data_IF_520907285770
#
_entry.id   IF_520907285770
#
_cell.length_a   1.000
_cell.length_b   1.000
_cell.length_c   1.000
_cell.angle_alpha   90.00
_cell.angle_beta   90.00
_cell.angle_gamma   90.00
#
_symmetry.space_group_name_H-M   'P 1'
#
loop_
_entity.id
_entity.type
_entity.pdbx_description
1 polymer ?
#
# COMPACT_ATOMS: atom_id res chain seq x y z
N UNK A 1 4.31 8.17 -30.72
CA UNK A 1 4.89 6.43 -30.47
C UNK A 1 5.81 6.21 -30.10
N UNK A 2 6.97 6.88 -29.90
CA UNK A 2 8.38 6.41 -29.58
C UNK A 2 8.50 5.73 -28.42
N UNK A 3 7.62 5.61 -26.86
CA UNK A 3 8.27 4.73 -26.07
C UNK A 3 7.50 3.79 -25.96
N UNK A 4 6.31 3.20 -26.58
CA UNK A 4 5.62 2.32 -26.30
C UNK A 4 4.77 1.84 -27.52
N UNK A 5 4.81 2.07 -28.74
CA UNK A 5 4.60 1.91 -30.19
C UNK A 5 2.69 1.63 -30.58
N UNK A 6 2.07 2.71 -29.15
CA UNK A 6 0.65 2.55 -29.54
C UNK A 6 0.57 3.94 -29.57
N UNK A 7 -0.77 4.64 -29.61
CA UNK A 7 -1.86 5.74 -29.40
C UNK A 7 -1.78 6.05 -27.74
N UNK A 8 -2.74 4.90 -27.21
CA UNK A 8 -2.49 5.07 -25.83
C UNK A 8 -1.79 4.56 -24.87
N UNK A 9 -1.09 4.71 -23.84
CA UNK A 9 -0.17 3.87 -22.91
C UNK A 9 -0.97 2.49 -22.65
N UNK A 10 -0.26 1.60 -22.08
CA UNK A 10 -0.68 0.35 -22.01
C UNK A 10 -0.60 0.61 -20.22
N UNK A 11 -2.42 -0.25 -19.83
CA UNK A 11 -2.59 0.19 -18.50
C UNK A 11 -1.77 -0.97 -17.54
N UNK A 12 -1.61 -1.02 -16.46
CA UNK A 12 -1.11 -2.18 -15.27
C UNK A 12 -2.04 -2.41 -14.60
N UNK A 13 -2.14 -4.13 -15.28
CA UNK A 13 -2.66 -5.18 -14.78
C UNK A 13 -2.45 -5.25 -13.37
N UNK A 14 -2.78 -5.07 -12.07
CA UNK A 14 -2.79 -4.94 -10.71
C UNK A 14 -2.85 -6.89 -10.57
N UNK A 15 -3.66 -7.58 -11.61
CA UNK A 15 -3.83 -8.91 -11.11
C UNK A 15 -2.56 -9.91 -11.12
N UNK A 16 -1.75 -9.30 -11.72
CA UNK A 16 -0.34 -10.15 -12.31
C UNK A 16 0.30 -9.91 -11.18
N UNK A 17 0.57 -9.30 -10.24
CA UNK A 17 1.04 -9.04 -9.23
C UNK A 17 1.05 -10.21 -8.11
N UNK A 18 2.43 -11.17 -8.16
CA UNK A 18 1.85 -12.13 -7.16
C UNK A 18 2.88 -12.00 -5.51
N UNK A 19 3.39 -10.59 -5.84
CA UNK A 19 4.25 -10.17 -4.36
C UNK A 19 3.36 -10.33 -3.55
N UNK A 20 3.22 -10.86 -2.16
CA UNK A 20 2.55 -10.42 -1.03
C UNK A 20 2.36 -9.14 -0.40
N UNK A 21 1.30 -8.32 -0.21
CA UNK A 21 1.54 -6.78 0.38
C UNK A 21 0.29 -6.61 1.27
N UNK A 22 1.03 -5.71 2.43
CA UNK A 22 0.72 -5.70 3.33
C UNK A 22 0.52 -4.08 3.35
N UNK A 23 -0.84 -3.50 3.40
CA UNK A 23 -0.98 -1.94 3.32
C UNK A 23 -1.33 -1.09 4.50
N UNK A 24 -0.91 0.35 4.88
CA UNK A 24 -1.20 1.05 5.32
C UNK A 24 -1.93 2.35 4.64
N UNK A 25 -3.08 2.86 5.92
CA UNK A 25 -3.70 3.88 4.92
C UNK A 25 -4.35 4.62 5.91
N UNK A 26 -4.01 5.95 5.63
CA UNK A 26 -5.42 6.86 6.56
C UNK A 26 -6.27 7.32 6.27
N UNK A 27 -7.07 7.32 7.25
CA UNK A 27 -8.52 8.14 6.48
C UNK A 27 -8.55 9.52 5.86
N UNK A 28 -7.95 10.54 6.48
CA UNK A 28 -7.66 11.78 6.04
C UNK A 28 -6.88 12.09 5.03
N UNK A 29 -6.21 10.94 4.27
CA UNK A 29 -4.89 10.93 3.40
C UNK A 29 -5.58 11.30 2.18
N UNK A 30 -5.18 12.56 1.83
CA UNK A 30 -5.66 13.61 0.96
C UNK A 30 -5.36 13.48 -0.81
N UNK A 31 -3.92 12.66 -0.63
CA UNK A 31 -3.66 11.88 -2.05
C UNK A 31 -4.04 10.55 -2.76
N UNK A 32 -4.45 9.68 -1.50
CA UNK A 32 -5.19 8.03 -1.33
C UNK A 32 -6.18 8.22 -0.96
N UNK A 33 -7.09 8.98 -1.60
CA UNK A 33 -8.41 8.33 -0.99
C UNK A 33 -9.26 7.39 -0.68
N UNK A 34 -10.18 6.83 0.31
CA UNK A 34 -10.26 5.92 1.01
C UNK A 34 -11.39 5.32 -0.04
N UNK A 35 -11.59 5.58 -1.29
CA UNK A 35 -11.95 5.10 -2.69
C UNK A 35 -11.49 4.68 -3.01
N UNK A 36 -9.91 5.30 -3.55
CA UNK A 36 -9.20 4.43 -4.53
C UNK A 36 -8.16 3.31 -3.64
N UNK A 37 -8.28 3.28 -2.42
CA UNK A 37 -7.84 2.74 -1.70
C UNK A 37 -8.57 1.24 -1.85
N UNK A 38 -9.96 1.23 -1.39
CA UNK A 38 -11.07 0.32 -1.82
C UNK A 38 -10.96 -0.27 -3.15
N UNK A 39 -10.58 0.43 -4.14
CA UNK A 39 -10.57 0.02 -5.13
C UNK A 39 -9.01 -0.78 -5.96
N UNK A 40 -7.88 -0.54 -5.42
CA UNK A 40 -6.92 -1.43 -5.22
C UNK A 40 -6.63 -2.33 -4.52
N UNK A 41 -7.63 -2.04 -3.42
CA UNK A 41 -7.47 -3.75 -2.38
C UNK A 41 -8.46 -4.67 -3.63
N UNK A 42 -9.38 -4.39 -4.36
CA UNK A 42 -9.98 -5.40 -5.14
C UNK A 42 -9.16 -5.79 -6.41
N UNK A 43 -8.57 -4.83 -6.68
CA UNK A 43 -7.82 -5.42 -7.97
C UNK A 43 -6.24 -5.84 -7.74
N UNK A 44 -5.80 -6.05 -6.76
CA UNK A 44 -4.52 -6.48 -5.79
C UNK A 44 -4.66 -7.56 -5.29
N UNK A 45 -5.06 -8.89 -5.85
CA UNK A 45 -5.46 -10.35 -4.99
C UNK A 45 -4.44 -10.42 -4.29
N UNK A 46 -3.01 -10.11 -4.26
CA UNK A 46 -2.20 -10.54 -3.48
C UNK A 46 -1.81 -9.39 -2.36
N UNK A 47 -2.89 -8.91 -1.95
CA UNK A 47 -3.07 -7.93 -0.89
C UNK A 47 -3.33 -9.18 0.51
N UNK A 48 -2.58 -9.37 1.46
CA UNK A 48 -2.73 -9.88 2.63
C UNK A 48 -3.46 -9.76 3.53
N UNK A 49 -3.19 -7.94 3.86
CA UNK A 49 -3.39 -7.17 5.24
C UNK A 49 -3.66 -6.06 4.96
N UNK A 50 -4.47 -5.40 5.59
CA UNK A 50 -4.52 -3.47 5.80
C UNK A 50 -4.97 -3.03 7.00
N UNK A 51 -4.37 -2.08 6.84
CA UNK A 51 -4.60 -1.53 8.20
C UNK A 51 -5.05 -0.49 8.23
N UNK A 52 -5.78 0.18 8.66
CA UNK A 52 -6.53 1.63 8.61
C UNK A 52 -6.13 2.29 9.83
N UNK A 53 -5.40 4.00 9.50
CA UNK A 53 -4.68 4.45 10.19
C UNK A 53 -6.13 5.66 10.60
N UNK A 54 -6.98 5.78 11.68
CA UNK A 54 -7.66 6.85 12.03
C UNK A 54 -7.00 8.35 12.23
N UNK A 55 -7.08 8.96 10.98
CA UNK A 55 -7.07 10.95 11.31
C UNK A 55 -5.53 10.90 11.11
N UNK A 56 -5.04 9.90 10.14
CA UNK A 56 -3.80 9.90 9.37
C UNK A 56 -3.91 10.00 8.39
N UNK A 57 -2.98 11.51 7.61
CA UNK A 57 -2.84 12.17 6.05
C UNK A 57 -1.31 11.20 5.58
N UNK A 58 -1.11 11.60 4.26
CA UNK A 58 -0.23 11.63 3.39
C UNK A 58 1.27 11.54 4.24
N UNK A 59 1.11 12.26 4.76
CA UNK A 59 2.38 13.36 5.73
C UNK A 59 3.24 12.56 6.84
N UNK A 60 1.52 11.95 7.20
CA UNK A 60 1.89 11.07 8.80
C UNK A 60 2.73 10.26 8.51
N UNK A 61 2.23 9.12 7.56
CA UNK A 61 3.35 8.40 7.20
C UNK A 61 4.99 8.42 7.42
N UNK A 62 5.52 9.65 7.48
CA UNK A 62 7.17 10.07 7.54
C UNK A 62 7.12 10.94 8.68
N UNK A 63 6.31 11.74 9.09
CA UNK A 63 6.35 12.88 10.28
C UNK A 63 5.81 12.64 11.47
N UNK A 64 5.13 11.64 11.28
CA UNK A 64 4.00 11.43 12.63
C UNK A 64 4.88 11.09 13.93
N UNK A 65 4.87 11.49 14.50
CA UNK A 65 5.37 11.24 15.92
C UNK A 65 5.23 9.58 16.26
N UNK A 66 3.85 9.53 16.06
CA UNK A 66 3.85 7.78 16.62
C UNK A 66 3.87 7.04 15.52
N UNK A 67 4.40 7.63 14.06
CA UNK A 67 4.54 6.43 12.72
C UNK A 67 5.57 5.34 13.07
N UNK A 68 6.50 5.41 14.23
CA UNK A 68 7.31 4.08 14.45
C UNK A 68 6.77 2.93 15.49
N UNK A 69 5.53 3.60 16.47
CA UNK A 69 4.55 2.68 16.84
C UNK A 69 3.30 2.47 16.01
N UNK A 70 2.40 3.19 15.27
CA UNK A 70 1.74 2.57 14.78
C UNK A 70 2.01 2.03 13.03
N UNK A 71 3.23 1.79 12.54
CA UNK A 71 3.53 1.32 11.56
C UNK A 71 4.84 1.05 11.00
N UNK A 72 6.36 1.48 11.75
CA UNK A 72 7.25 0.65 11.69
C UNK A 72 7.50 -0.91 12.22
N UNK A 73 6.75 -0.22 13.64
CA UNK A 73 6.66 -1.72 14.29
C UNK A 73 6.81 -2.89 13.97
N UNK A 74 5.32 -2.54 13.33
CA UNK A 74 4.61 -3.90 12.99
C UNK A 74 5.29 -4.34 11.71
N UNK A 75 5.60 -3.19 10.58
CA UNK A 75 6.20 -3.42 9.55
C UNK A 75 7.42 -4.38 10.02
N UNK A 76 8.20 -3.82 10.46
CA UNK A 76 10.07 -4.79 10.84
C UNK A 76 9.28 -6.56 11.71
N UNK A 77 8.16 -6.17 12.27
CA UNK A 77 7.56 -8.09 12.74
C UNK A 77 7.40 -8.55 11.53
N UNK A 78 6.60 -8.30 10.54
CA UNK A 78 6.14 -8.82 9.76
C UNK A 78 7.52 -9.30 8.82
N UNK A 79 8.57 -8.34 8.73
CA UNK A 79 10.20 -8.37 8.17
C UNK A 79 10.68 -9.97 8.67
N UNK A 80 10.81 -9.52 9.86
CA UNK A 80 11.41 -10.66 10.73
C UNK A 80 10.49 -11.62 11.06
N UNK A 81 9.61 -11.81 10.79
CA UNK A 81 8.53 -13.27 10.44
C UNK A 81 8.81 -14.02 9.58
N UNK A 82 8.84 -13.16 7.70
CA UNK A 82 9.55 -13.71 6.74
C UNK A 82 10.67 -14.06 6.90
N UNK A 83 11.74 -13.48 7.43
CA UNK A 83 12.89 -14.06 7.56
C UNK A 83 13.37 -15.28 8.12
N UNK A 84 12.43 -15.35 9.42
CA UNK A 84 12.39 -16.45 10.16
C UNK A 84 11.79 -17.98 9.87
N UNK A 85 11.06 -17.88 8.51
CA UNK A 85 10.27 -18.81 7.47
C UNK A 85 9.07 -18.81 8.97
N UNK A 86 8.42 -18.20 9.01
CA UNK A 86 6.95 -17.91 10.08
C UNK A 86 5.91 -17.31 9.40
#
# INVERSE_FOLDING_TARGET
MQRYRQVKPPEYNLSRISVPFTLFYGTKDFLTSPVDFQKLTKELPSCRAHYELPNWNHMDFIYNTQVYLKVYSTMLQMMQNVSTGR
#
